data_IF_925760426851
#
_entry.id   IF_925760426851
#
_cell.length_a   1.000
_cell.length_b   1.000
_cell.length_c   1.000
_cell.angle_alpha   90.00
_cell.angle_beta   90.00
_cell.angle_gamma   90.00
#
_symmetry.space_group_name_H-M   'P 1'
#
loop_
_entity.id
_entity.type
_entity.pdbx_description
1 polymer ?
#
# COMPACT_ATOMS: atom_id res chain seq x y z
N UNK A 1 3.22 7.00 -12.52
CA UNK A 1 3.28 7.50 -11.36
C UNK A 1 2.14 6.69 -10.41
N UNK A 2 2.61 5.41 -9.92
CA UNK A 2 1.52 4.32 -9.43
C UNK A 2 0.72 4.38 -8.40
N UNK A 3 0.35 6.06 -7.88
CA UNK A 3 -0.32 7.28 -6.76
C UNK A 3 -1.15 7.10 -7.54
N UNK A 4 -1.30 7.74 -9.17
CA UNK A 4 -2.47 8.82 -9.14
C UNK A 4 -4.07 7.86 -9.74
N UNK A 5 -4.09 6.21 -9.31
CA UNK A 5 -5.20 5.92 -9.43
C UNK A 5 -6.02 5.75 -7.45
N UNK A 6 -5.44 6.53 -6.84
CA UNK A 6 -5.99 6.67 -4.79
C UNK A 6 -6.77 7.70 -5.05
N UNK A 7 -7.84 7.26 -3.90
CA UNK A 7 -8.67 7.94 -4.18
C UNK A 7 -8.02 9.43 -3.08
N UNK A 8 -8.66 10.53 -3.39
CA UNK A 8 -8.05 11.67 -2.90
C UNK A 8 -7.81 11.57 -1.19
N UNK A 9 -8.87 10.80 -0.44
CA UNK A 9 -8.62 10.73 1.16
C UNK A 9 -7.51 10.09 1.36
N UNK A 10 -7.29 8.77 0.51
CA UNK A 10 -5.59 8.34 0.95
C UNK A 10 -4.24 8.71 0.50
N UNK A 11 -4.87 9.80 -0.22
CA UNK A 11 -3.13 10.84 -0.52
C UNK A 11 -3.49 11.61 0.19
N UNK A 12 -4.41 12.61 0.73
CA UNK A 12 -4.25 13.41 1.69
C UNK A 12 -3.60 12.63 2.91
N UNK A 13 -4.39 11.89 3.60
CA UNK A 13 -3.36 11.29 4.59
C UNK A 13 -1.91 11.12 3.87
N UNK A 14 -1.59 10.29 3.24
CA UNK A 14 -0.05 9.98 3.17
C UNK A 14 0.72 11.32 2.48
N UNK A 15 0.26 12.42 2.29
CA UNK A 15 0.50 13.48 2.32
C UNK A 15 0.66 14.08 4.14
N UNK A 16 -0.31 13.75 4.10
CA UNK A 16 -0.36 14.84 6.10
C UNK A 16 0.92 13.79 6.72
N UNK A 17 0.84 12.33 6.32
CA UNK A 17 2.22 11.53 7.28
C UNK A 17 3.51 11.96 6.60
N UNK A 18 3.80 12.43 5.46
CA UNK A 18 4.88 12.67 4.80
C UNK A 18 4.82 11.21 4.31
N UNK A 19 4.56 10.45 3.73
CA UNK A 19 4.52 8.87 3.20
C UNK A 19 4.45 8.99 1.45
N UNK A 20 6.44 8.63 1.45
CA UNK A 20 6.25 8.57 -0.38
C UNK A 20 6.32 7.17 -0.64
N UNK A 21 6.03 6.56 -2.18
CA UNK A 21 6.08 5.78 -2.27
C UNK A 21 7.45 4.54 -2.08
N UNK A 22 8.97 5.18 -1.64
CA UNK A 22 9.53 4.67 -1.21
C UNK A 22 9.33 4.04 0.38
N UNK A 23 8.56 4.88 1.36
CA UNK A 23 8.46 4.66 2.84
C UNK A 23 6.83 3.80 2.31
N UNK A 24 6.12 4.04 1.12
CA UNK A 24 4.90 3.12 1.08
C UNK A 24 5.46 1.61 0.79
N UNK A 25 6.16 1.30 0.51
CA UNK A 25 6.63 -0.19 0.46
C UNK A 25 7.13 -0.67 1.19
N UNK A 26 7.64 0.12 2.61
CA UNK A 26 8.09 -0.60 4.01
C UNK A 26 6.72 -0.55 4.92
N UNK A 27 5.71 -0.05 4.50
CA UNK A 27 4.25 -0.01 5.05
C UNK A 27 4.01 -1.32 5.32
N UNK A 28 3.63 -1.48 6.89
CA UNK A 28 3.18 -2.98 6.89
C UNK A 28 1.39 -2.88 7.82
N UNK A 29 1.02 -4.23 7.84
CA UNK A 29 -0.74 -4.05 8.47
C UNK A 29 -0.86 -3.25 9.55
N UNK A 30 0.02 -3.09 10.34
CA UNK A 30 -0.28 -2.02 11.72
C UNK A 30 -0.23 -0.85 11.38
N UNK A 31 0.99 -0.51 10.73
CA UNK A 31 1.20 1.22 10.15
C UNK A 31 -0.18 1.27 9.57
N UNK A 32 -0.71 0.69 8.32
CA UNK A 32 -1.91 0.98 8.24
C UNK A 32 -3.20 1.41 8.80
N UNK A 33 -3.14 0.30 10.45
CA UNK A 33 -4.58 0.77 10.90
C UNK A 33 -4.09 2.48 11.90
N UNK A 34 -2.75 2.50 11.90
CA UNK A 34 -2.28 4.05 12.41
C UNK A 34 -2.61 5.02 11.43
N UNK A 35 -2.32 4.74 10.45
CA UNK A 35 -2.89 5.73 9.08
C UNK A 35 -4.66 5.70 8.78
N UNK A 36 -4.68 5.00 9.26
CA UNK A 36 -6.54 4.72 8.65
C UNK A 36 -7.45 4.17 10.09
N UNK A 37 -7.65 5.10 11.22
CA UNK A 37 -8.22 4.70 12.49
C UNK A 37 -9.04 4.60 12.27
N UNK A 38 -9.98 3.43 11.59
CA UNK A 38 -11.35 3.20 12.02
C UNK A 38 -12.23 2.37 10.93
N UNK A 39 -13.24 1.72 11.29
CA UNK A 39 -13.93 0.74 10.09
C UNK A 39 -14.19 1.39 9.14
N UNK A 40 -14.50 2.30 9.32
CA UNK A 40 -14.82 3.58 7.95
C UNK A 40 -13.64 2.98 6.72
N UNK A 41 -12.67 3.08 7.64
CA UNK A 41 -11.23 3.14 6.58
C UNK A 41 -11.25 1.95 6.07
N UNK A 42 -11.90 0.87 6.67
CA UNK A 42 -11.06 -0.38 5.66
C UNK A 42 -11.13 -0.99 4.20
N UNK A 43 -12.52 -0.23 3.44
CA UNK A 43 -12.28 -0.33 2.38
C UNK A 43 -10.57 0.81 1.53
N UNK A 44 -10.31 1.55 1.88
CA UNK A 44 -9.32 2.07 2.18
C UNK A 44 -7.78 1.77 2.54
N UNK A 45 -8.02 1.13 3.66
CA UNK A 45 -6.93 0.09 4.11
C UNK A 45 -6.63 -0.90 3.37
N UNK A 46 -7.23 -1.75 2.40
CA UNK A 46 -7.79 -2.81 1.93
C UNK A 46 -7.05 -2.43 0.04
N UNK A 47 -7.17 -0.95 -0.01
CA UNK A 47 -7.26 -0.17 -1.77
C UNK A 47 -5.74 -0.19 -1.59
N UNK A 48 -5.16 0.35 -0.28
CA UNK A 48 -3.55 0.62 -0.21
C UNK A 48 -3.12 -0.27 -0.25
N UNK A 49 -3.18 -1.48 0.38
CA UNK A 49 -2.27 -2.41 0.88
C UNK A 49 -2.29 -3.27 -0.35
N UNK A 50 -3.34 -3.38 -1.14
CA UNK A 50 -3.32 -4.21 -2.70
C UNK A 50 -1.95 -3.52 -3.63
N UNK A 51 -2.08 -1.95 -3.67
CA UNK A 51 -1.40 -1.10 -4.38
C UNK A 51 0.07 -1.56 -3.55
N UNK A 52 0.16 -1.71 -2.30
CA UNK A 52 1.43 -1.72 -1.70
C UNK A 52 1.82 -3.59 -2.18
N UNK A 53 1.27 -4.06 -2.34
CA UNK A 53 1.43 -5.85 -2.62
C UNK A 53 1.96 -5.50 -4.41
N UNK A 54 1.18 -4.86 -5.37
CA UNK A 54 1.13 -4.83 -6.35
C UNK A 54 2.47 -3.87 -6.73
N UNK A 55 3.11 -2.71 -5.75
CA UNK A 55 4.52 -2.34 -5.98
C UNK A 55 5.46 -3.36 -4.99
N UNK A 56 5.09 -4.14 -4.47
CA UNK A 56 6.32 -5.26 -4.04
C UNK A 56 6.19 -6.77 -4.34
N UNK A 57 5.35 -6.82 -5.44
CA UNK A 57 4.61 -8.26 -5.88
C UNK A 57 5.65 -7.92 -7.57
N UNK A 58 5.59 -6.75 -8.04
CA UNK A 58 6.62 -6.30 -9.07
C UNK A 58 8.02 -7.07 -8.94
N UNK A 59 8.31 -7.11 -7.46
CA UNK A 59 10.06 -8.01 -6.92
C UNK A 59 9.14 -9.47 -6.79
N UNK A 60 8.35 -10.49 -6.27
CA UNK A 60 8.45 -11.41 -6.53
C UNK A 60 7.67 -12.35 -7.59
N UNK A 61 7.77 -12.30 -8.70
CA UNK A 61 7.54 -13.11 -9.97
C UNK A 61 8.73 -13.90 -10.12
N UNK A 62 9.39 -14.01 -9.28
CA UNK A 62 10.46 -15.10 -9.39
C UNK A 62 10.52 -15.76 -8.22
N UNK A 63 9.57 -16.82 -7.39
CA UNK A 63 9.62 -17.80 -6.93
C UNK A 63 8.73 -19.06 -7.11
N UNK A 64 7.87 -19.07 -8.73
CA UNK A 64 8.05 -20.49 -9.14
C UNK A 64 8.02 -20.51 -10.74
N UNK A 65 9.79 -21.28 -10.45
CA UNK A 65 10.46 -21.79 -11.61
C UNK A 65 10.58 -22.68 -10.75
N UNK A 66 10.84 -23.41 -10.09
CA UNK A 66 11.37 -24.79 -9.51
C UNK A 66 10.69 -25.84 -10.64
N UNK A 67 11.83 -25.96 -12.15
CA UNK A 67 11.46 -27.16 -12.53
C UNK A 67 12.08 -28.20 -11.60
N UNK A 68 11.30 -29.45 -11.58
CA UNK A 68 11.35 -30.92 -11.68
C UNK A 68 10.37 -31.94 -12.11
#
# INVERSE_FOLDING_TARGET
MALEGLNEGIRSVLEAANIDEAILTTVNREDLKDLFPGAADFLQRKQLWDLICKMKGNSDQNANMHMT
#
